data_IF_330204989427
#
_entry.id   IF_330204989427
#
_cell.length_a   1.000
_cell.length_b   1.000
_cell.length_c   1.000
_cell.angle_alpha   90.00
_cell.angle_beta   90.00
_cell.angle_gamma   90.00
#
_symmetry.space_group_name_H-M   'P 1'
#
loop_
_entity.id
_entity.type
_entity.pdbx_description
1 polymer ?
#
# COMPACT_ATOMS: atom_id res chain seq x y z
N UNK A 1 13.58 4.75 -36.52
CA UNK A 1 14.20 4.89 -35.65
C UNK A 1 13.48 5.88 -34.53
N UNK A 2 12.98 4.44 -33.60
CA UNK A 2 12.23 4.74 -32.47
C UNK A 2 12.62 5.47 -31.35
N UNK A 3 12.58 6.31 -30.89
CA UNK A 3 13.20 7.04 -29.45
C UNK A 3 12.55 6.83 -28.23
N UNK A 4 12.59 4.97 -27.98
CA UNK A 4 12.37 4.57 -26.63
C UNK A 4 12.46 5.96 -25.71
N UNK A 5 11.35 6.61 -25.36
CA UNK A 5 10.87 7.02 -24.17
C UNK A 5 11.08 6.45 -23.46
N UNK A 6 12.61 6.35 -22.42
CA UNK A 6 13.28 5.94 -20.97
C UNK A 6 11.70 6.86 -20.36
N UNK A 7 10.92 5.57 -19.26
CA UNK A 7 10.56 6.22 -18.51
C UNK A 7 11.54 6.82 -17.57
N UNK A 8 10.94 7.95 -17.21
CA UNK A 8 11.75 8.51 -15.84
C UNK A 8 11.68 8.04 -14.89
N UNK A 9 12.47 7.03 -14.57
CA UNK A 9 12.82 6.49 -13.54
C UNK A 9 12.25 7.27 -12.56
N UNK A 10 11.02 6.91 -11.77
CA UNK A 10 10.32 7.39 -11.14
C UNK A 10 11.01 7.17 -9.43
N UNK A 11 12.30 7.37 -9.19
CA UNK A 11 12.92 6.52 -8.07
C UNK A 11 12.77 7.51 -6.70
N UNK A 12 12.85 7.32 -5.48
CA UNK A 12 11.71 7.73 -4.66
C UNK A 12 12.60 9.18 -4.33
N UNK A 13 12.60 9.89 -4.68
CA UNK A 13 13.45 11.33 -4.31
C UNK A 13 13.45 11.38 -2.59
N UNK A 14 14.72 10.57 -1.41
CA UNK A 14 14.49 10.69 -0.08
C UNK A 14 14.62 12.23 0.34
N UNK A 15 15.66 13.19 -0.52
CA UNK A 15 16.06 14.25 -0.33
C UNK A 15 14.35 15.08 -0.04
N UNK A 16 13.47 14.39 -0.62
CA UNK A 16 12.12 15.52 -0.67
C UNK A 16 11.74 15.28 1.03
N UNK A 17 11.66 14.48 1.34
CA UNK A 17 10.90 13.91 2.79
C UNK A 17 12.25 14.65 3.70
N UNK A 18 13.26 15.27 3.65
CA UNK A 18 14.05 16.26 4.59
C UNK A 18 13.89 16.84 4.54
N UNK A 19 13.12 17.47 3.20
CA UNK A 19 12.35 19.18 3.33
C UNK A 19 12.14 19.63 4.50
N UNK A 20 12.49 20.90 5.12
CA UNK A 20 11.86 21.29 6.19
C UNK A 20 10.51 21.51 6.07
N UNK A 21 9.74 22.45 4.63
CA UNK A 21 7.96 22.33 4.18
C UNK A 21 7.48 21.31 4.08
N UNK A 22 8.07 20.01 4.05
CA UNK A 22 7.52 18.87 4.02
C UNK A 22 7.64 18.17 5.29
N UNK A 23 8.45 18.21 6.17
CA UNK A 23 8.50 17.97 7.61
C UNK A 23 7.70 18.65 8.35
N UNK A 24 7.26 19.78 7.85
CA UNK A 24 6.09 20.27 9.02
C UNK A 24 4.89 19.87 8.93
N UNK A 25 4.72 19.20 7.53
CA UNK A 25 3.21 19.07 7.09
C UNK A 25 2.92 17.63 8.19
N UNK A 26 3.83 17.10 8.77
CA UNK A 26 3.72 16.13 10.12
C UNK A 26 3.56 16.30 11.27
N UNK A 27 3.56 17.52 11.65
CA UNK A 27 3.59 18.20 13.14
C UNK A 27 1.84 17.75 13.43
N UNK A 28 0.61 17.82 12.23
CA UNK A 28 -0.12 18.08 12.33
C UNK A 28 -1.01 16.67 13.56
N UNK A 29 -0.07 16.00 12.48
CA UNK A 29 -0.72 14.58 12.81
C UNK A 29 0.39 14.01 13.77
N UNK A 30 1.25 14.61 14.50
CA UNK A 30 2.02 13.45 15.42
C UNK A 30 1.90 13.12 16.35
N UNK A 31 1.12 14.70 16.92
CA UNK A 31 0.37 13.95 18.39
C UNK A 31 -1.05 13.70 18.54
N UNK A 32 -1.89 13.73 18.20
CA UNK A 32 -2.86 12.27 17.81
C UNK A 32 -2.32 11.09 17.43
N UNK A 33 -1.02 10.84 16.42
CA UNK A 33 -0.69 9.74 16.22
C UNK A 33 -0.10 9.38 17.73
N UNK A 34 0.92 10.19 18.25
CA UNK A 34 1.41 9.41 19.70
C UNK A 34 0.39 8.65 20.33
N UNK A 35 -0.90 9.88 21.22
CA UNK A 35 -1.68 9.82 21.75
C UNK A 35 -2.36 8.12 21.63
N UNK A 36 -2.84 7.40 20.62
CA UNK A 36 -3.25 7.05 19.93
C UNK A 36 -2.35 5.43 20.15
N UNK A 37 -0.50 5.45 19.49
CA UNK A 37 0.05 4.71 20.04
C UNK A 37 0.33 4.16 21.60
N UNK A 38 0.43 5.61 22.11
CA UNK A 38 0.62 5.25 24.06
C UNK A 38 -0.72 4.29 24.33
N UNK A 39 -1.26 3.46 24.01
CA UNK A 39 -2.15 2.51 24.59
C UNK A 39 -1.91 1.45 24.27
N UNK A 40 -0.84 1.29 23.45
CA UNK A 40 -0.12 0.14 23.20
C UNK A 40 1.50 0.43 23.61
N UNK A 41 2.03 1.29 23.84
CA UNK A 41 3.38 1.40 24.12
C UNK A 41 3.47 3.18 24.81
N UNK A 42 3.24 3.07 25.92
CA UNK A 42 3.85 4.32 26.57
C UNK A 42 4.90 5.18 26.44
N UNK A 43 5.83 4.63 26.58
CA UNK A 43 7.27 5.30 26.03
C UNK A 43 7.49 5.53 24.84
N UNK A 44 6.35 5.35 24.09
CA UNK A 44 6.85 5.47 22.55
C UNK A 44 6.98 6.94 22.26
N UNK A 45 8.26 7.24 21.43
CA UNK A 45 8.19 8.58 20.95
C UNK A 45 8.71 8.84 19.72
N UNK A 46 8.96 9.87 18.67
CA UNK A 46 8.89 10.23 17.17
C UNK A 46 8.91 11.91 17.48
N UNK A 47 9.07 12.37 16.47
CA UNK A 47 9.69 13.37 15.72
C UNK A 47 8.92 13.03 14.22
N UNK A 48 8.16 14.77 13.87
CA UNK A 48 7.80 15.02 12.48
C UNK A 48 8.34 14.37 11.61
N UNK A 49 10.24 14.76 11.66
CA UNK A 49 11.05 14.34 10.46
C UNK A 49 10.81 12.43 10.65
N UNK A 50 10.64 11.84 11.74
CA UNK A 50 11.05 10.38 11.83
C UNK A 50 9.44 9.90 10.87
N UNK A 51 8.39 10.39 11.16
CA UNK A 51 7.67 10.09 10.13
C UNK A 51 7.78 10.32 8.75
N UNK A 52 7.98 11.73 8.40
CA UNK A 52 8.69 11.83 6.88
C UNK A 52 9.20 11.29 6.62
N UNK A 53 10.44 10.77 6.69
CA UNK A 53 11.55 9.86 6.01
C UNK A 53 11.56 8.51 6.33
N UNK A 54 10.25 7.80 7.43
CA UNK A 54 9.30 6.75 7.35
C UNK A 54 8.52 6.27 6.15
N UNK A 55 8.25 7.55 5.81
CA UNK A 55 6.97 7.84 3.98
C UNK A 55 8.04 7.18 2.84
N UNK A 56 8.98 8.18 3.29
CA UNK A 56 9.98 8.13 1.86
C UNK A 56 10.90 6.49 2.00
N UNK A 57 11.31 5.97 2.93
CA UNK A 57 11.43 4.69 2.95
C UNK A 57 10.66 3.70 2.46
N UNK A 58 9.14 4.05 3.17
CA UNK A 58 8.47 2.40 2.76
C UNK A 58 8.23 3.32 0.91
N UNK A 59 8.40 4.10 0.57
CA UNK A 59 7.77 4.03 -0.98
C UNK A 59 9.04 3.37 -1.26
N UNK A 60 10.10 4.25 -1.43
CA UNK A 60 11.32 3.10 -1.76
C UNK A 60 12.04 1.87 -1.36
N UNK A 61 11.53 1.32 -1.01
CA UNK A 61 11.19 -0.17 -0.51
C UNK A 61 10.36 -0.85 -1.29
N UNK A 62 8.79 -0.17 -1.32
CA UNK A 62 8.26 -0.81 -2.66
C UNK A 62 8.80 -0.48 -4.21
N UNK A 63 9.17 0.36 -4.05
CA UNK A 63 10.02 0.48 -5.69
C UNK A 63 11.08 -0.27 -6.30
N UNK A 64 11.82 -0.52 -5.04
CA UNK A 64 13.23 -1.64 -4.65
C UNK A 64 12.73 -2.98 -5.41
N UNK A 65 11.54 -3.49 -4.42
CA UNK A 65 11.71 -4.66 -4.15
C UNK A 65 10.59 -5.40 -4.57
N UNK A 66 9.28 -4.58 -4.16
CA UNK A 66 7.43 -5.13 -4.91
C UNK A 66 7.56 -4.71 -5.90
N UNK A 67 8.48 -4.51 -7.15
CA UNK A 67 8.14 -3.99 -8.87
C UNK A 67 7.96 -5.65 -9.49
N UNK A 68 7.61 -5.70 -10.66
CA UNK A 68 7.21 -6.57 -11.48
C UNK A 68 8.27 -7.48 -11.95
N UNK A 69 9.47 -7.17 -11.84
CA UNK A 69 11.12 -7.99 -12.23
C UNK A 69 11.38 -8.20 -10.41
N UNK A 70 11.40 -7.70 -9.59
CA UNK A 70 11.74 -7.81 -8.54
C UNK A 70 11.37 -8.65 -7.37
N UNK A 71 9.86 -8.67 -7.50
CA UNK A 71 8.75 -9.55 -6.81
C UNK A 71 9.65 -10.91 -6.00
N UNK A 72 9.20 -11.06 -4.74
CA UNK A 72 9.59 -12.60 -4.48
C UNK A 72 7.99 -13.06 -4.89
N UNK A 73 8.18 -14.71 -4.85
CA UNK A 73 6.55 -15.82 -5.00
C UNK A 73 5.89 -14.98 -3.38
N UNK A 74 4.89 -14.38 -3.42
CA UNK A 74 3.61 -13.89 -2.45
C UNK A 74 3.92 -12.86 -2.26
N UNK A 75 4.83 -11.94 -2.40
CA UNK A 75 5.27 -10.15 -2.00
C UNK A 75 3.69 -9.32 -1.68
N UNK A 76 3.36 -8.41 -1.00
CA UNK A 76 2.15 -8.41 -1.26
C UNK A 76 2.22 -6.86 -2.38
N UNK A 77 0.93 -6.59 -2.97
CA UNK A 77 0.88 -5.92 -3.58
C UNK A 77 0.96 -4.20 -3.46
N UNK A 78 1.74 -3.25 -3.88
CA UNK A 78 2.09 -2.58 -3.44
C UNK A 78 0.97 -1.45 -2.87
N UNK A 79 0.81 -0.59 -1.41
CA UNK A 79 0.57 0.71 -1.77
C UNK A 79 0.03 1.44 -2.50
N UNK A 80 -1.11 2.14 -3.10
CA UNK A 80 -0.89 2.94 -3.93
C UNK A 80 -0.61 4.31 -3.95
N UNK A 81 0.56 4.74 -4.78
CA UNK A 81 1.29 5.60 -4.72
C UNK A 81 0.31 7.13 -4.46
N UNK A 82 -1.09 7.08 -4.99
CA UNK A 82 -1.81 7.99 -4.58
C UNK A 82 -1.96 8.35 -3.51
N UNK A 83 -2.00 7.47 -2.55
CA UNK A 83 -2.21 7.53 -1.27
C UNK A 83 -1.02 8.35 -0.07
N UNK A 84 0.11 8.61 -0.55
CA UNK A 84 1.33 9.27 0.06
C UNK A 84 1.10 10.58 -0.86
N UNK A 85 0.44 10.95 -1.15
CA UNK A 85 -0.03 12.07 -1.71
C UNK A 85 -0.14 13.19 -0.75
N UNK A 86 0.49 14.58 -0.36
CA UNK A 86 0.04 15.37 0.66
C UNK A 86 1.11 16.66 0.19
N UNK A 87 0.47 17.56 0.85
CA UNK A 87 1.28 19.13 0.10
C UNK A 87 0.74 20.21 1.49
N UNK A 88 1.07 21.54 1.45
CA UNK A 88 0.34 22.42 1.87
C UNK A 88 -0.97 22.77 1.54
N UNK A 89 -1.15 22.39 0.51
CA UNK A 89 -2.99 22.55 0.01
C UNK A 89 -4.05 21.07 0.43
N UNK A 90 -2.88 20.39 0.86
CA UNK A 90 -3.75 19.04 1.44
C UNK A 90 -2.71 18.92 2.44
N UNK A 91 -3.26 19.17 3.72
CA UNK A 91 -2.96 19.20 4.97
C UNK A 91 -2.88 17.33 5.61
N UNK A 92 -2.09 17.11 6.13
CA UNK A 92 -2.04 16.03 6.90
C UNK A 92 -2.89 16.14 7.84
N UNK A 93 -4.39 15.07 8.12
CA UNK A 93 -5.11 15.44 9.17
C UNK A 93 -5.00 13.26 9.54
N UNK A 94 -6.25 13.51 10.40
CA UNK A 94 -6.34 11.97 11.00
C UNK A 94 -7.10 10.53 10.01
N UNK A 95 -7.91 11.39 9.36
CA UNK A 95 -8.39 10.56 8.32
C UNK A 95 -7.59 10.48 6.89
N UNK A 96 -6.49 11.54 7.11
CA UNK A 96 -5.48 11.40 5.71
C UNK A 96 -4.92 9.74 5.70
N UNK A 97 -4.97 9.31 4.25
CA UNK A 97 -4.64 8.16 4.32
C UNK A 97 -3.02 7.57 5.02
N UNK A 98 -1.90 8.85 4.95
CA UNK A 98 -0.56 8.83 5.33
C UNK A 98 -0.71 8.68 6.80
N UNK A 99 -1.84 8.94 7.53
CA UNK A 99 -1.94 8.97 8.89
C UNK A 99 -2.66 7.34 9.42
N UNK A 100 -2.83 6.44 8.86
CA UNK A 100 -3.52 5.37 8.48
C UNK A 100 -2.25 4.32 8.06
N UNK A 101 -1.39 4.40 7.05
CA UNK A 101 -0.18 4.00 6.87
C UNK A 101 0.63 3.86 7.95
N UNK A 102 1.16 5.24 8.77
CA UNK A 102 1.87 5.59 10.04
C UNK A 102 1.66 4.76 10.89
N UNK A 103 0.28 4.98 11.68
CA UNK A 103 0.11 3.86 12.52
C UNK A 103 -0.26 2.63 12.50
N UNK A 104 -0.77 2.22 11.26
CA UNK A 104 -0.61 0.75 11.16
C UNK A 104 1.00 0.42 10.79
N UNK A 105 1.92 1.21 10.81
CA UNK A 105 3.57 0.60 10.07
C UNK A 105 4.16 1.13 11.73
N UNK A 106 3.62 1.23 12.87
CA UNK A 106 3.93 2.03 13.80
C UNK A 106 3.01 0.68 14.94
N UNK A 107 1.81 0.31 14.59
CA UNK A 107 1.27 -0.71 15.56
C UNK A 107 2.06 -1.75 15.58
N UNK A 108 2.28 -2.20 13.72
CA UNK A 108 3.10 -3.83 13.63
C UNK A 108 4.08 -3.63 14.04
N UNK A 109 5.39 -2.42 14.22
CA UNK A 109 6.37 -2.27 14.96
C UNK A 109 6.35 -2.57 16.53
N UNK A 110 5.42 -1.93 17.23
CA UNK A 110 4.97 -2.47 18.50
C UNK A 110 4.47 -3.77 18.58
N UNK A 111 4.23 -4.34 17.73
CA UNK A 111 3.71 -6.40 18.52
C UNK A 111 4.55 -6.65 17.62
N UNK A 112 5.33 -6.28 16.76
CA UNK A 112 6.26 -7.05 16.70
C UNK A 112 7.93 -7.16 17.51
N UNK A 113 7.81 -6.40 18.05
CA UNK A 113 9.02 -5.58 18.76
C UNK A 113 10.41 -5.35 17.93
N UNK A 114 9.80 -4.56 17.34
CA UNK A 114 11.00 -3.90 16.03
C UNK A 114 11.75 -3.05 16.69
N UNK A 115 13.01 -2.63 17.38
CA UNK A 115 13.67 -2.07 17.60
C UNK A 115 13.52 -0.53 17.35
N UNK A 116 14.04 -0.36 15.93
CA UNK A 116 14.01 0.28 14.36
C UNK A 116 13.46 -0.06 13.53
N UNK A 117 12.63 0.29 12.83
CA UNK A 117 12.68 0.62 11.30
C UNK A 117 13.74 0.12 9.80
N UNK A 118 14.05 -1.01 9.57
CA UNK A 118 15.23 -0.92 9.09
C UNK A 118 14.94 -2.03 7.19
N UNK A 119 14.90 -0.79 6.42
CA UNK A 119 14.25 -0.92 5.06
C UNK A 119 15.64 -2.12 4.18
N UNK A 120 16.95 -2.11 4.65
CA UNK A 120 17.64 -3.26 3.97
C UNK A 120 16.89 -4.31 2.97
N UNK A 121 18.34 -4.94 2.43
CA UNK A 121 17.47 -6.31 1.46
C UNK A 121 17.73 -7.40 2.24
N UNK A 122 18.50 -7.54 3.09
CA UNK A 122 18.09 -9.01 3.79
C UNK A 122 17.18 -8.63 4.43
N UNK A 123 16.23 -7.59 5.28
CA UNK A 123 14.72 -8.07 5.84
C UNK A 123 13.38 -7.73 4.93
N UNK A 124 13.95 -8.19 3.67
CA UNK A 124 12.61 -7.62 2.85
C UNK A 124 11.31 -8.57 2.96
N UNK A 125 11.72 -9.70 3.40
CA UNK A 125 10.12 -10.58 3.69
C UNK A 125 9.56 -10.22 4.51
N UNK A 126 10.49 -9.75 6.06
CA UNK A 126 9.55 -8.89 6.87
C UNK A 126 9.13 -7.56 6.93
N UNK A 127 9.95 -6.61 5.94
CA UNK A 127 9.05 -5.63 5.06
C UNK A 127 7.94 -5.71 4.44
N UNK A 128 7.88 -6.99 3.54
CA UNK A 128 6.92 -7.17 2.76
C UNK A 128 5.57 -7.34 3.59
N UNK A 129 6.06 -8.00 4.80
CA UNK A 129 4.65 -8.21 5.65
C UNK A 129 3.96 -7.23 6.44
N UNK A 130 5.55 -6.05 6.80
CA UNK A 130 4.86 -4.58 7.39
C UNK A 130 3.78 -4.21 5.81
N UNK A 131 4.01 -4.22 4.67
CA UNK A 131 3.53 -3.64 3.83
C UNK A 131 2.05 -4.24 3.79
N UNK A 132 2.19 -5.70 3.66
CA UNK A 132 0.65 -6.64 3.74
C UNK A 132 -0.54 -5.65 4.57
N UNK A 133 0.65 -5.65 6.42
CA UNK A 133 -0.28 -5.30 7.16
C UNK A 133 -0.77 -3.97 7.12
N UNK A 134 0.01 -3.06 6.88
CA UNK A 134 -0.75 -1.56 6.38
C UNK A 134 -1.62 -1.87 5.32
N UNK A 135 -1.45 -2.30 4.39
CA UNK A 135 -3.04 -2.47 3.13
C UNK A 135 -4.02 -3.20 3.85
N UNK A 136 -3.82 -4.16 4.81
CA UNK A 136 -4.97 -4.38 5.47
C UNK A 136 -5.54 -3.53 6.03
N UNK A 137 -5.16 -2.65 6.68
CA UNK A 137 -5.64 -1.72 7.24
C UNK A 137 -6.33 -0.45 6.75
N UNK A 138 -5.56 -0.32 5.16
CA UNK A 138 -6.37 0.69 4.71
C UNK A 138 -7.39 0.24 3.90
N UNK A 139 -7.91 -1.24 3.42
CA UNK A 139 -9.19 -1.82 3.15
C UNK A 139 -9.74 -1.84 4.78
N UNK A 140 -9.91 -2.09 5.28
CA UNK A 140 -10.94 -1.74 6.74
C UNK A 140 -11.12 -0.08 6.83
N UNK A 141 -9.98 0.47 6.60
CA UNK A 141 -10.31 1.95 6.36
C UNK A 141 -11.34 2.60 5.47
N UNK A 142 -11.43 1.71 4.21
CA UNK A 142 -11.92 2.02 3.24
C UNK A 142 -11.08 2.70 2.25
N UNK A 143 -9.63 2.84 2.64
CA UNK A 143 -9.20 3.70 1.26
C UNK A 143 -8.31 3.18 0.27
N UNK A 144 -8.50 1.58 0.18
CA UNK A 144 -8.01 0.60 -0.85
C UNK A 144 -9.41 0.11 -1.14
N UNK A 145 -9.60 -0.20 -2.37
CA UNK A 145 -10.46 -1.48 -2.73
C UNK A 145 -9.76 -2.67 -3.06
N UNK A 146 -9.87 -3.73 -2.44
CA UNK A 146 -9.23 -5.02 -3.39
C UNK A 146 -9.84 -5.15 -5.05
N UNK A 147 -8.54 -5.45 -5.65
CA UNK A 147 -9.47 -5.50 -7.22
C UNK A 147 -10.23 -6.81 -7.04
N UNK A 148 -10.89 -6.98 -7.82
CA UNK A 148 -12.44 -7.54 -7.81
C UNK A 148 -12.00 -8.44 -9.21
N UNK A 149 -12.29 -9.54 -9.09
CA UNK A 149 -12.95 -10.43 -10.68
C UNK A 149 -14.10 -11.11 -10.80
N UNK A 150 -14.61 -10.30 -12.17
CA UNK A 150 -15.70 -11.34 -12.22
C UNK A 150 -15.20 -12.14 -13.58
N UNK A 151 -16.08 -13.62 -13.98
CA UNK A 151 -15.94 -14.60 -14.41
C UNK A 151 -17.36 -14.49 -15.38
N UNK A 152 -17.23 -14.59 -16.55
CA UNK A 152 -18.41 -14.65 -17.56
C UNK A 152 -18.39 -15.95 -17.96
N UNK A 153 -20.03 -16.07 -18.46
CA UNK A 153 -20.58 -17.75 -18.09
C UNK A 153 -19.40 -18.55 -19.54
N UNK A 154 -19.33 -17.40 -20.50
CA UNK A 154 -18.40 -17.99 -21.86
C UNK A 154 -16.81 -18.50 -21.21
N UNK A 155 -16.30 -18.13 -20.02
CA UNK A 155 -14.92 -18.90 -19.74
C UNK A 155 -14.75 -20.06 -19.48
N UNK A 156 -14.24 -20.76 -19.99
CA UNK A 156 -14.10 -22.46 -19.63
C UNK A 156 -13.15 -22.24 -17.53
N UNK A 157 -13.71 -23.77 -17.12
CA UNK A 157 -13.78 -23.93 -16.01
C UNK A 157 -12.08 -23.84 -15.72
N UNK A 158 -11.40 -24.58 -16.51
CA UNK A 158 -10.22 -24.79 -16.28
C UNK A 158 -9.43 -23.03 -16.48
N UNK A 159 -9.92 -22.09 -17.12
CA UNK A 159 -8.87 -21.24 -17.18
C UNK A 159 -9.58 -20.29 -15.46
N UNK A 160 -10.90 -20.48 -15.70
CA UNK A 160 -11.28 -19.87 -14.37
C UNK A 160 -10.22 -20.69 -13.11
N UNK A 161 -10.09 -21.74 -12.89
CA UNK A 161 -9.29 -22.60 -12.03
C UNK A 161 -8.21 -21.82 -11.96
N UNK A 162 -7.70 -21.77 -13.24
CA UNK A 162 -6.19 -20.99 -12.98
C UNK A 162 -5.82 -19.55 -12.29
N UNK A 163 -7.12 -18.49 -13.02
CA UNK A 163 -7.24 -17.47 -12.97
C UNK A 163 -7.47 -17.39 -11.00
N UNK A 164 -8.56 -17.99 -10.38
CA UNK A 164 -8.45 -18.56 -9.18
C UNK A 164 -7.22 -18.57 -8.82
N UNK A 165 -6.28 -19.15 -9.21
CA UNK A 165 -5.08 -19.66 -8.27
C UNK A 165 -4.45 -18.72 -8.06
N UNK A 166 -4.24 -17.44 -9.12
CA UNK A 166 -3.15 -16.29 -9.56
C UNK A 166 -4.07 -15.45 -8.39
N UNK A 167 -5.61 -15.35 -8.54
CA UNK A 167 -6.08 -14.64 -8.02
C UNK A 167 -6.08 -14.32 -6.32
N UNK A 168 -6.39 -15.71 -5.88
CA UNK A 168 -5.71 -15.69 -4.58
C UNK A 168 -4.20 -15.51 -4.14
N UNK A 169 -3.07 -15.67 -4.70
CA UNK A 169 -2.32 -15.55 -4.44
C UNK A 169 -1.36 -13.51 -4.73
N UNK A 170 -2.51 -12.76 -5.53
CA UNK A 170 -2.55 -11.18 -5.22
C UNK A 170 -3.60 -10.67 -4.72
N UNK A 171 -4.33 -11.45 -3.61
CA UNK A 171 -5.03 -10.56 -2.84
C UNK A 171 -5.80 -10.12 -3.45
N UNK A 172 -7.14 -10.99 -4.57
CA UNK A 172 -8.34 -10.32 -5.39
C UNK A 172 -9.85 -11.03 -4.74
N UNK A 173 -10.55 -9.80 -4.74
CA UNK A 173 -11.46 -10.60 -4.45
C UNK A 173 -12.13 -11.34 -5.52
N UNK A 174 -12.87 -12.54 -5.70
CA UNK A 174 -13.39 -13.21 -6.81
C UNK A 174 -14.77 -13.06 -6.74
N UNK A 175 -15.21 -12.27 -8.13
CA UNK A 175 -17.12 -12.57 -7.98
C UNK A 175 -17.70 -13.68 -8.88
N UNK A 176 -18.43 -14.87 -9.00
CA UNK A 176 -19.18 -15.46 -9.40
C UNK A 176 -20.47 -14.71 -9.73
N UNK A 177 -20.78 -14.01 -11.03
CA UNK A 177 -21.74 -13.26 -11.24
C UNK A 177 -22.52 -14.54 -12.11
N UNK A 178 -23.76 -14.64 -11.55
CA UNK A 178 -25.46 -14.86 -12.41
C UNK A 178 -25.50 -13.67 -13.16
N UNK A 179 -25.69 -13.51 -14.56
CA UNK A 179 -26.61 -12.10 -15.07
C UNK A 179 -27.40 -11.68 -14.25
N UNK A 180 -27.16 -10.25 -13.45
CA UNK A 180 -28.09 -9.27 -13.30
C UNK A 180 -27.81 -8.59 -11.99
N UNK A 181 -26.73 -8.12 -12.54
CA UNK A 181 -26.29 -6.63 -11.57
C UNK A 181 -25.33 -5.62 -11.79
N UNK A 182 -25.86 -4.79 -12.82
CA UNK A 182 -24.86 -3.89 -13.72
C UNK A 182 -24.91 -2.18 -12.87
N UNK A 183 -25.19 -2.63 -11.37
CA UNK A 183 -25.38 -1.30 -10.73
C UNK A 183 -25.05 -1.85 -9.44
N UNK A 184 -23.95 -1.08 -8.81
CA UNK A 184 -23.21 -0.74 -7.36
C UNK A 184 -22.28 -2.02 -6.99
N UNK A 185 -21.32 -1.40 -8.24
CA UNK A 185 -19.55 -1.93 -7.65
C UNK A 185 -18.92 -0.70 -7.33
N UNK A 186 -18.81 -0.68 -6.21
CA UNK A 186 -17.65 0.46 -6.23
C UNK A 186 -16.12 0.85 -5.77
N UNK A 187 -15.93 -0.24 -6.32
CA UNK A 187 -14.96 -1.50 -6.61
C UNK A 187 -14.08 -1.54 -8.47
N UNK A 188 -12.80 -1.36 -8.82
CA UNK A 188 -12.70 -1.41 -10.20
C UNK A 188 -13.30 -3.21 -10.44
N UNK A 189 -13.67 -3.56 -11.37
CA UNK A 189 -14.59 -5.13 -11.08
C UNK A 189 -13.32 -5.34 -12.53
N UNK A 190 -12.57 -6.50 -12.71
CA UNK A 190 -11.75 -6.46 -14.36
C UNK A 190 -12.69 -8.25 -14.58
N UNK A 191 -13.36 -7.48 -15.63
CA UNK A 191 -14.12 -8.22 -16.07
C UNK A 191 -13.08 -9.44 -17.17
N UNK A 192 -13.44 -10.79 -17.35
CA UNK A 192 -12.48 -11.65 -17.64
C UNK A 192 -13.79 -12.26 -18.49
N UNK A 193 -13.70 -11.80 -20.02
CA UNK A 193 -14.34 -12.35 -20.99
C UNK A 193 -13.80 -13.14 -22.47
N UNK A 194 -14.20 -14.10 -22.85
CA UNK A 194 -14.07 -14.84 -23.85
C UNK A 194 -13.59 -13.70 -25.08
N UNK A 195 -12.90 -13.11 -25.71
CA UNK A 195 -13.34 -12.41 -27.06
C UNK A 195 -12.93 -13.58 -28.35
N UNK A 196 -14.17 -13.82 -29.23
CA UNK A 196 -14.03 -13.96 -30.10
C UNK A 196 -13.31 -14.58 -31.13
#
# INVERSE_FOLDING_TARGET
>A
MAVARKAKDANVQLQFYEQSNIITCFETIKEPLLSELHHQQPDLTFKARDLSILIGYLQQFQQDFLGLNNRANNAPLRIPAKLFKFDQERPLTIDSPVYHILRAAYTYRIVHNWRKFDFGPSKKNKNADLIRSIRDELYQASLINLPTIGFDDSVPSSARKTITSLAKKIHCMLLFFLLLFKVLIRSPVIYVVKLK
#
